data_IF_331933478489
#
_entry.id   IF_331933478489
#
_cell.length_a   1.000
_cell.length_b   1.000
_cell.length_c   1.000
_cell.angle_alpha   90.00
_cell.angle_beta   90.00
_cell.angle_gamma   90.00
#
_symmetry.space_group_name_H-M   'P 1'
#
loop_
_entity.id
_entity.type
_entity.pdbx_description
1 polymer ?
#
# COMPACT_ATOMS: atom_id res chain seq x y z
N UNK A 1 10.79 16.12 -8.52
CA UNK A 1 10.59 17.23 -7.67
C UNK A 1 10.58 16.46 -6.38
N UNK A 2 10.06 15.45 -6.33
CA UNK A 2 10.08 15.03 -4.52
C UNK A 2 11.45 14.25 -4.51
N UNK A 3 12.03 14.14 -5.66
CA UNK A 3 12.91 12.98 -5.07
C UNK A 3 14.14 14.13 -5.35
N UNK A 4 14.56 15.44 -4.90
CA UNK A 4 15.48 15.72 -5.09
C UNK A 4 15.17 16.61 -3.78
N UNK A 5 13.97 16.72 -3.23
CA UNK A 5 13.74 16.81 -1.70
C UNK A 5 13.87 15.83 -0.59
N UNK A 6 13.60 15.14 -0.69
CA UNK A 6 14.34 13.67 -0.16
C UNK A 6 15.72 13.42 -0.35
N UNK A 7 16.82 13.81 -1.64
CA UNK A 7 18.31 13.70 -1.18
C UNK A 7 18.77 14.90 -0.31
N UNK A 8 17.91 16.03 -0.69
CA UNK A 8 18.08 16.94 0.37
C UNK A 8 18.14 16.57 1.93
N UNK A 9 16.90 15.72 2.22
CA UNK A 9 16.82 15.32 3.64
C UNK A 9 18.16 14.79 4.00
N UNK A 10 18.32 13.70 3.19
CA UNK A 10 19.49 12.63 3.14
C UNK A 10 20.65 13.17 3.58
N UNK A 11 21.31 14.32 2.73
CA UNK A 11 22.01 15.20 3.05
C UNK A 11 22.23 16.42 4.17
N UNK A 12 20.83 16.16 5.12
CA UNK A 12 21.13 17.08 6.28
C UNK A 12 20.67 18.49 5.55
N UNK A 13 20.25 19.40 4.26
CA UNK A 13 20.24 20.89 4.32
C UNK A 13 18.83 21.11 4.74
N UNK A 14 19.09 22.00 5.87
CA UNK A 14 17.67 22.22 6.47
C UNK A 14 16.73 22.66 5.66
N UNK A 15 16.77 23.46 4.51
CA UNK A 15 15.58 24.03 3.25
C UNK A 15 14.90 22.90 3.05
N UNK A 16 16.00 21.54 2.30
CA UNK A 16 15.34 20.68 1.73
C UNK A 16 14.00 19.86 2.55
N UNK A 17 14.73 19.76 3.89
CA UNK A 17 14.13 18.55 5.30
C UNK A 17 12.75 19.54 5.31
N UNK A 18 12.55 21.01 5.07
CA UNK A 18 11.10 21.83 5.53
C UNK A 18 10.54 21.47 4.40
N UNK A 19 11.10 21.89 3.86
CA UNK A 19 10.20 21.17 2.28
C UNK A 19 9.76 20.22 1.85
N UNK A 20 10.44 19.35 2.11
CA UNK A 20 9.58 17.52 2.49
C UNK A 20 9.20 17.51 3.53
N UNK A 21 9.19 17.85 4.68
CA UNK A 21 8.02 17.91 5.89
C UNK A 21 6.88 18.70 5.26
N UNK A 22 6.75 19.92 5.13
CA UNK A 22 5.79 20.83 4.19
C UNK A 22 4.79 19.68 3.11
N UNK A 23 5.57 19.05 2.39
CA UNK A 23 5.07 18.42 1.57
C UNK A 23 4.19 17.20 1.37
N UNK A 24 4.89 16.51 2.68
CA UNK A 24 4.27 14.87 2.80
C UNK A 24 3.29 15.22 3.98
N UNK A 25 3.48 16.13 4.47
CA UNK A 25 2.09 16.52 5.17
C UNK A 25 0.77 17.17 5.02
N UNK A 26 1.12 17.49 3.22
CA UNK A 26 0.07 18.07 3.13
C UNK A 26 -1.01 17.16 1.85
N UNK A 27 0.36 16.24 1.44
CA UNK A 27 -0.10 15.18 0.54
C UNK A 27 -0.96 13.97 2.08
N UNK A 28 -0.48 14.08 3.38
CA UNK A 28 -0.78 13.15 4.03
C UNK A 28 -2.81 14.10 4.63
N UNK A 29 -2.47 15.30 4.82
CA UNK A 29 -3.74 15.91 5.25
C UNK A 29 -4.86 15.66 4.20
N UNK A 30 -4.71 16.05 2.41
CA UNK A 30 -5.30 15.56 1.55
C UNK A 30 -5.96 13.56 1.54
N UNK A 31 -4.86 13.03 1.71
CA UNK A 31 -5.66 11.60 1.77
C UNK A 31 -6.26 11.62 2.96
N UNK A 32 -6.04 12.05 4.04
CA UNK A 32 -6.53 11.77 5.16
C UNK A 32 -8.26 12.44 5.58
N UNK A 33 -8.65 13.92 4.37
CA UNK A 33 -9.54 14.54 4.26
C UNK A 33 -10.17 13.43 3.14
N UNK A 34 -9.64 13.11 2.49
CA UNK A 34 -10.66 12.04 1.20
C UNK A 34 -10.81 11.12 1.99
N UNK A 35 -10.25 10.28 2.77
CA UNK A 35 -10.96 9.34 4.23
C UNK A 35 -11.90 9.44 4.95
N UNK A 36 -12.01 10.64 5.46
CA UNK A 36 -12.67 11.36 6.31
C UNK A 36 -14.24 11.43 5.38
N UNK A 37 -13.69 12.43 4.08
CA UNK A 37 -15.31 12.23 3.11
C UNK A 37 -15.86 11.19 3.17
N UNK A 38 -15.30 10.14 2.45
CA UNK A 38 -15.68 8.74 2.00
C UNK A 38 -16.56 8.20 3.07
N UNK A 39 -15.65 8.01 4.06
CA UNK A 39 -17.18 7.51 5.82
C UNK A 39 -18.01 8.17 5.94
N UNK A 40 -18.24 9.72 5.65
CA UNK A 40 -18.92 10.45 5.70
C UNK A 40 -20.32 10.07 4.51
N UNK A 41 -20.07 10.02 3.54
CA UNK A 41 -20.63 9.78 2.39
C UNK A 41 -21.16 8.14 2.54
N UNK A 42 -20.78 6.94 2.63
CA UNK A 42 -20.86 5.77 3.53
C UNK A 42 -22.15 5.83 4.23
N UNK A 43 -22.13 6.34 5.44
CA UNK A 43 -22.74 7.20 6.36
C UNK A 43 -24.23 7.23 6.10
N UNK A 44 -24.04 8.55 5.21
CA UNK A 44 -25.61 9.28 4.28
C UNK A 44 -26.04 8.50 3.87
N UNK A 45 -25.91 6.92 2.95
CA UNK A 45 -25.96 6.34 2.13
C UNK A 45 -26.38 4.61 2.73
N UNK A 46 -27.67 4.96 3.52
CA UNK A 46 -28.29 3.73 4.28
C UNK A 46 -28.73 2.59 3.57
N UNK A 47 -28.97 3.13 2.28
CA UNK A 47 -29.25 1.44 1.20
C UNK A 47 -28.66 0.75 0.05
N UNK A 48 -27.16 1.13 0.36
CA UNK A 48 -26.91 0.69 -0.79
C UNK A 48 -25.92 -0.54 -0.35
N UNK A 49 -25.88 -1.72 -1.00
CA UNK A 49 -24.90 -2.99 -1.04
C UNK A 49 -23.53 -2.64 -1.98
N UNK A 50 -23.17 -1.89 -0.64
CA UNK A 50 -21.63 -0.87 -0.88
C UNK A 50 -20.53 -2.38 -0.47
N UNK A 51 -21.09 -3.30 -1.02
CA UNK A 51 -19.68 -4.62 -0.81
C UNK A 51 -18.38 -3.98 -1.58
N UNK A 52 -17.63 -3.87 -0.42
CA UNK A 52 -16.52 -3.62 -1.43
C UNK A 52 -15.36 -4.99 -1.13
N UNK A 53 -14.41 -5.09 -2.11
CA UNK A 53 -13.27 -6.46 -2.08
C UNK A 53 -12.94 -6.91 -0.48
N UNK A 54 -12.81 -5.63 0.35
CA UNK A 54 -12.47 -6.25 1.75
C UNK A 54 -13.32 -6.90 2.56
N UNK A 55 -14.76 -6.78 2.42
CA UNK A 55 -16.41 -7.27 3.01
C UNK A 55 -16.05 -9.13 2.64
N UNK A 56 -15.47 -9.36 1.81
CA UNK A 56 -15.22 -10.85 1.28
C UNK A 56 -13.97 -11.57 1.57
N UNK A 57 -13.06 -10.64 2.81
CA UNK A 57 -12.14 -10.63 3.37
C UNK A 57 -12.47 -11.54 4.68
N UNK A 58 -13.69 -10.92 5.30
CA UNK A 58 -14.04 -11.23 6.33
C UNK A 58 -14.59 -12.49 7.21
N UNK A 59 -13.93 -12.99 8.08
CA UNK A 59 -14.08 -14.44 8.52
C UNK A 59 -13.16 -15.36 7.53
N UNK A 60 -12.16 -15.20 7.12
CA UNK A 60 -11.23 -15.98 6.34
C UNK A 60 -10.06 -16.03 6.63
N UNK A 61 -9.38 -17.13 6.92
CA UNK A 61 -7.92 -17.27 7.27
C UNK A 61 -7.18 -17.15 6.45
N UNK A 62 -6.69 -15.56 6.12
CA UNK A 62 -5.89 -15.08 5.27
C UNK A 62 -4.99 -14.20 5.82
N UNK A 63 -3.90 -13.71 5.12
CA UNK A 63 -2.86 -12.91 5.60
C UNK A 63 -3.22 -11.32 4.51
N UNK A 64 -3.10 -10.54 4.78
CA UNK A 64 -3.68 -9.40 3.85
C UNK A 64 -1.80 -8.58 3.70
N UNK A 65 -1.72 -8.22 2.21
CA UNK A 65 -0.94 -7.00 2.19
C UNK A 65 -0.84 -5.84 1.55
N UNK A 66 -1.16 -4.76 2.04
CA UNK A 66 -1.59 -3.72 1.27
C UNK A 66 -0.91 -2.62 0.79
N UNK A 67 -1.02 -2.23 -0.51
CA UNK A 67 0.18 -1.29 -1.64
C UNK A 67 -0.67 -0.16 -1.08
N UNK A 68 -1.70 0.11 -0.38
CA UNK A 68 -2.83 1.46 -0.18
C UNK A 68 -2.21 1.82 1.05
N UNK A 69 -2.45 2.96 1.36
CA UNK A 69 -2.38 4.10 2.74
C UNK A 69 -3.05 4.18 3.27
N UNK A 70 -4.57 4.18 2.87
CA UNK A 70 -5.96 4.01 3.60
C UNK A 70 -5.96 2.97 4.55
N UNK A 71 -6.91 3.22 5.51
CA UNK A 71 -6.95 2.35 6.67
C UNK A 71 -7.92 1.32 6.36
N UNK A 72 -9.01 1.01 5.36
CA UNK A 72 -9.58 0.45 5.11
C UNK A 72 -9.47 -1.34 4.96
N UNK A 73 -8.12 -1.84 4.80
CA UNK A 73 -7.49 -2.79 4.81
C UNK A 73 -7.19 -3.75 6.43
N UNK A 74 -7.28 -2.28 7.51
CA UNK A 74 -7.23 -2.84 8.70
C UNK A 74 -8.40 -2.79 9.27
N UNK A 75 -9.40 -2.15 8.84
CA UNK A 75 -11.15 -2.65 9.64
C UNK A 75 -11.86 -3.97 8.86
N UNK A 76 -11.00 -4.46 7.73
CA UNK A 76 -11.50 -5.80 7.92
C UNK A 76 -10.30 -7.06 7.86
N UNK A 77 -9.21 -6.50 8.03
CA UNK A 77 -8.22 -7.65 8.51
C UNK A 77 -7.18 -6.84 9.12
N UNK A 78 -7.11 -6.40 10.96
CA UNK A 78 -6.35 -5.83 11.60
C UNK A 78 -5.20 -6.54 12.08
N UNK A 79 -4.70 -7.33 10.95
CA UNK A 79 -3.51 -7.98 11.09
C UNK A 79 -2.72 -7.20 9.79
N UNK A 80 -3.63 -6.26 8.98
CA UNK A 80 -3.22 -6.16 7.37
C UNK A 80 -1.59 -5.44 7.64
N UNK A 81 -0.91 -5.71 6.91
CA UNK A 81 0.47 -5.39 6.33
C UNK A 81 0.51 -4.13 5.41
N UNK A 82 0.96 -3.23 6.05
CA UNK A 82 0.67 -2.07 4.87
C UNK A 82 2.12 -1.98 4.27
N UNK A 83 2.51 -2.15 3.38
CA UNK A 83 3.50 -2.47 2.72
C UNK A 83 4.74 -1.18 2.48
N UNK A 84 3.81 -0.38 1.93
CA UNK A 84 4.34 1.64 1.57
C UNK A 84 3.78 1.94 2.89
N UNK A 85 3.76 1.78 4.54
CA UNK A 85 3.28 2.30 5.05
C UNK A 85 1.89 2.61 5.34
N UNK A 86 1.10 3.36 6.29
CA UNK A 86 0.25 3.63 6.71
C UNK A 86 -0.08 5.11 6.88
N UNK A 87 -1.39 5.80 6.20
CA UNK A 87 -1.84 7.04 6.75
C UNK A 87 -2.09 7.13 8.59
N UNK A 88 -2.02 5.95 9.46
CA UNK A 88 -2.39 6.18 10.66
C UNK A 88 -1.14 6.17 11.45
N UNK A 89 0.37 5.82 10.62
CA UNK A 89 1.63 6.33 11.27
C UNK A 89 2.45 7.28 10.71
N UNK A 90 3.43 7.89 11.84
CA UNK A 90 4.13 8.98 11.55
C UNK A 90 5.41 8.83 12.39
N UNK A 91 6.68 8.80 11.52
CA UNK A 91 7.75 8.58 12.64
C UNK A 91 8.65 10.17 12.61
N UNK A 92 9.23 10.59 14.15
CA UNK A 92 10.26 11.38 14.50
C UNK A 92 11.54 11.09 13.74
N UNK A 93 12.34 11.32 12.49
CA UNK A 93 13.51 10.91 11.63
C UNK A 93 14.69 10.99 12.88
N UNK A 94 14.44 12.04 13.68
CA UNK A 94 15.81 12.61 14.31
C UNK A 94 15.82 11.14 15.33
N UNK A 95 14.85 11.43 15.97
CA UNK A 95 14.94 10.17 17.70
C UNK A 95 14.57 9.11 17.57
N UNK A 96 13.88 8.73 16.26
CA UNK A 96 13.50 7.59 15.56
C UNK A 96 12.37 6.64 16.46
N UNK A 97 10.79 7.91 16.62
CA UNK A 97 10.15 7.35 17.39
C UNK A 97 9.12 7.55 16.31
N UNK A 98 8.43 6.11 16.61
CA UNK A 98 7.08 5.62 15.75
C UNK A 98 6.05 6.18 16.52
N UNK A 99 5.10 6.61 15.95
CA UNK A 99 3.57 7.79 16.33
C UNK A 99 2.37 6.72 15.88
N UNK A 100 1.41 6.53 16.42
CA UNK A 100 -0.04 5.97 15.66
C UNK A 100 -0.99 7.25 16.37
N UNK A 101 -2.00 7.27 14.72
CA UNK A 101 -3.14 8.01 15.22
C UNK A 101 -4.35 7.12 15.28
N UNK A 102 -4.78 7.09 16.43
CA UNK A 102 -5.99 6.08 16.51
C UNK A 102 -6.83 5.77 15.46
N UNK A 103 -7.52 7.62 15.26
CA UNK A 103 -8.66 6.91 14.21
C UNK A 103 -8.45 8.33 13.31
N UNK A 104 -8.27 8.55 11.78
CA UNK A 104 -8.29 9.36 11.40
C UNK A 104 -10.03 9.98 10.53
N UNK A 105 -10.77 9.31 10.90
CA UNK A 105 -11.96 9.45 10.60
C UNK A 105 -12.18 11.03 11.54
N UNK A 106 -11.65 10.64 12.59
CA UNK A 106 -12.27 11.55 13.87
C UNK A 106 -11.14 12.64 14.24
N UNK A 107 -9.74 13.16 13.10
CA UNK A 107 -8.90 13.42 13.56
C UNK A 107 -9.48 15.24 12.97
N UNK A 108 -9.17 16.42 13.97
CA UNK A 108 -9.66 17.45 13.41
C UNK A 108 -8.06 17.92 13.17
N UNK A 109 -8.27 18.40 11.87
CA UNK A 109 -6.72 18.31 10.92
C UNK A 109 -6.42 19.15 11.20
N UNK A 110 -7.58 20.87 11.07
CA UNK A 110 -6.79 22.27 12.08
C UNK A 110 -5.79 22.24 13.18
N UNK A 111 -6.68 21.79 14.32
CA UNK A 111 -6.52 21.37 15.64
C UNK A 111 -4.86 20.63 15.60
N UNK A 112 -4.93 19.10 14.83
CA UNK A 112 -3.63 18.51 14.48
C UNK A 112 -2.14 19.48 14.20
N UNK A 113 -2.29 19.93 13.29
CA UNK A 113 -1.35 20.99 12.70
C UNK A 113 -1.13 22.34 13.25
N UNK A 114 -2.38 23.04 14.10
CA UNK A 114 -1.87 23.90 14.34
C UNK A 114 -1.39 23.96 16.12
N UNK A 115 -1.92 22.81 16.63
CA UNK A 115 -1.44 22.65 18.38
C UNK A 115 -0.76 21.16 18.62
N UNK A 116 -1.02 20.08 17.31
CA UNK A 116 -0.23 19.11 18.05
C UNK A 116 1.10 19.27 17.24
N UNK A 117 1.11 18.73 15.75
CA UNK A 117 2.08 18.37 14.81
C UNK A 117 3.06 19.89 15.07
N UNK A 118 2.66 21.13 15.56
CA UNK A 118 3.49 22.67 15.27
C UNK A 118 4.50 22.43 16.95
N UNK A 119 3.77 21.97 17.62
CA UNK A 119 4.42 21.38 19.15
C UNK A 119 5.75 20.56 19.20
N UNK A 120 5.22 19.80 18.04
CA UNK A 120 6.21 18.37 18.11
C UNK A 120 7.84 19.03 17.08
N UNK A 121 7.31 19.33 15.79
CA UNK A 121 8.37 20.07 15.06
C UNK A 121 9.26 21.15 15.80
N UNK A 122 10.70 20.75 15.99
CA UNK A 122 11.97 21.50 16.08
C UNK A 122 13.54 21.44 15.58
N UNK A 123 13.38 22.68 15.03
CA UNK A 123 15.32 22.20 14.51
C UNK A 123 15.94 22.94 15.16
N UNK A 124 15.64 22.69 16.66
CA UNK A 124 17.00 23.26 17.74
C UNK A 124 17.89 22.03 17.99
N UNK A 125 19.16 22.87 17.28
CA UNK A 125 20.37 21.61 17.64
C UNK A 125 20.16 20.65 18.79
N UNK A 126 19.86 21.27 19.94
CA UNK A 126 20.14 20.07 21.23
C UNK A 126 18.29 19.48 21.27
N UNK A 127 17.32 19.90 20.67
CA UNK A 127 16.10 19.48 20.52
C UNK A 127 15.71 19.11 19.43
N UNK A 128 16.13 18.77 18.39
CA UNK A 128 15.60 18.34 16.96
C UNK A 128 14.45 17.44 17.07
N UNK A 129 13.71 17.58 16.70
CA UNK A 129 12.24 16.32 15.91
C UNK A 129 11.97 16.72 14.79
N UNK A 130 11.75 15.60 14.01
CA UNK A 130 11.35 15.94 12.58
C UNK A 130 10.06 15.33 12.60
N UNK A 131 9.06 15.38 12.94
CA UNK A 131 7.94 14.18 12.60
C UNK A 131 7.74 14.55 10.98
N UNK A 132 7.44 13.18 10.28
CA UNK A 132 6.86 12.83 8.92
C UNK A 132 6.15 11.91 9.05
N UNK A 133 5.00 11.70 8.38
CA UNK A 133 4.33 10.92 7.97
C UNK A 133 4.92 9.44 7.54
N UNK A 134 4.33 8.44 8.13
CA UNK A 134 4.99 6.95 7.63
C UNK A 134 4.82 6.59 6.43
N UNK A 135 4.81 6.75 5.22
CA UNK A 135 4.21 6.30 3.85
C UNK A 135 5.07 6.74 3.18
N UNK A 136 5.76 5.60 1.98
CA UNK A 136 6.84 5.71 1.16
C UNK A 136 5.90 6.23 -0.39
N UNK A 137 6.02 7.42 -0.48
CA UNK A 137 5.67 7.99 -1.81
C UNK A 137 6.23 7.01 -2.81
N UNK A 138 5.39 7.08 -3.87
CA UNK A 138 5.92 6.16 -5.44
C UNK A 138 6.93 6.64 -6.30
N UNK A 139 8.49 6.20 -5.23
CA UNK A 139 9.43 7.15 -6.08
C UNK A 139 10.23 5.24 -6.67
N UNK A 140 10.86 5.71 -7.77
CA UNK A 140 11.95 4.28 -8.25
C UNK A 140 13.01 4.02 -7.22
N UNK A 141 13.32 4.79 -5.87
CA UNK A 141 14.60 4.72 -4.64
C UNK A 141 13.32 5.30 -4.07
N UNK A 142 13.04 4.00 -3.09
CA UNK A 142 12.22 4.49 -1.67
C UNK A 142 13.46 4.83 -0.38
N UNK A 143 13.50 6.01 -0.09
CA UNK A 143 14.51 5.64 1.09
C UNK A 143 13.63 4.84 2.59
N UNK A 144 14.68 4.51 2.98
CA UNK A 144 14.46 3.48 4.25
C UNK A 144 14.34 4.64 5.46
N UNK A 145 13.77 5.17 5.67
CA UNK A 145 14.04 6.48 6.87
C UNK A 145 13.22 5.87 8.27
N UNK A 146 13.00 4.62 8.65
CA UNK A 146 13.15 4.28 9.60
C UNK A 146 13.23 2.35 9.55
N UNK A 147 13.27 2.00 10.72
CA UNK A 147 13.61 0.89 11.09
C UNK A 147 11.97 -0.27 10.49
N UNK A 148 11.21 0.43 11.44
CA UNK A 148 9.48 0.29 10.72
C UNK A 148 9.43 -0.89 9.28
N UNK A 149 10.16 -0.06 8.30
CA UNK A 149 10.13 -0.42 6.92
C UNK A 149 10.63 -1.69 6.38
N UNK A 150 12.09 -1.62 7.29
CA UNK A 150 12.32 -2.86 7.02
C UNK A 150 11.78 -3.98 7.94
N UNK A 151 11.36 -4.07 9.04
CA UNK A 151 10.62 -5.09 9.73
C UNK A 151 9.41 -5.22 8.46
N UNK A 152 8.66 -4.44 8.50
CA UNK A 152 7.74 -4.49 7.29
C UNK A 152 7.39 -5.52 6.50
N UNK A 153 8.83 -5.18 5.47
CA UNK A 153 9.17 -5.61 4.44
C UNK A 153 10.13 -7.20 4.80
N UNK A 154 10.29 -7.59 5.74
CA UNK A 154 10.85 -9.17 6.31
C UNK A 154 9.43 -9.69 6.63
N UNK A 155 8.51 -9.12 7.70
CA UNK A 155 6.98 -9.58 7.61
C UNK A 155 6.69 -9.83 6.28
N UNK A 156 6.52 -9.31 5.19
CA UNK A 156 5.99 -9.56 3.80
C UNK A 156 6.79 -10.29 3.63
N UNK A 157 7.92 -10.21 3.14
CA UNK A 157 8.50 -11.65 2.62
C UNK A 157 8.66 -12.74 3.28
N UNK A 158 8.25 -13.41 4.35
CA UNK A 158 8.02 -14.27 5.11
C UNK A 158 6.34 -15.10 4.60
N UNK A 159 5.48 -13.59 4.81
CA UNK A 159 4.31 -14.17 4.57
C UNK A 159 3.97 -14.92 2.86
N UNK A 160 4.57 -13.61 1.69
CA UNK A 160 4.78 -14.57 1.06
C UNK A 160 5.32 -15.57 0.38
N UNK A 161 6.52 -15.92 1.03
CA UNK A 161 7.22 -17.16 0.88
C UNK A 161 6.63 -18.39 1.57
N UNK A 162 5.80 -18.43 2.78
CA UNK A 162 4.84 -19.20 3.08
C UNK A 162 3.66 -19.77 2.54
N UNK A 163 2.89 -18.64 1.76
CA UNK A 163 1.84 -18.90 0.85
C UNK A 163 1.70 -19.96 -0.03
N UNK A 164 0.96 -20.84 0.42
CA UNK A 164 0.93 -21.70 -1.16
C UNK A 164 -0.51 -21.73 -1.89
N UNK A 165 -1.36 -20.27 -1.86
CA UNK A 165 -1.64 -19.50 -2.61
C UNK A 165 -2.04 -17.90 -2.62
N UNK A 166 -1.36 -17.37 -3.40
CA UNK A 166 -1.58 -15.62 -3.32
C UNK A 166 -2.70 -14.82 -4.49
N UNK A 167 -3.17 -14.40 -3.77
CA UNK A 167 -4.27 -13.58 -4.90
C UNK A 167 -4.28 -11.91 -4.50
N UNK A 168 -3.76 -11.30 -5.67
CA UNK A 168 -3.16 -10.24 -5.85
C UNK A 168 -4.40 -9.43 -6.73
N UNK A 169 -4.88 -8.45 -6.34
CA UNK A 169 -5.72 -7.65 -6.21
C UNK A 169 -5.53 -6.11 -6.92
N UNK A 170 -5.97 -5.99 -8.51
CA UNK A 170 -6.11 -4.73 -8.85
C UNK A 170 -4.88 -3.42 -8.67
N UNK A 171 -3.60 -4.79 -8.45
CA UNK A 171 -1.96 -3.88 -8.33
C UNK A 171 -1.54 -4.02 -9.71
N UNK A 172 -0.63 -2.44 -9.88
CA UNK A 172 0.08 -2.36 -11.20
C UNK A 172 0.95 -2.90 -11.26
N UNK A 173 1.51 -3.70 -10.44
CA UNK A 173 3.21 -4.17 -10.69
C UNK A 173 4.18 -3.22 -11.18
N UNK A 174 3.97 -1.83 -10.07
CA UNK A 174 5.06 -0.30 -10.57
C UNK A 174 6.75 -1.22 -10.88
N UNK A 175 7.19 -0.63 -11.26
CA UNK A 175 9.09 -0.74 -11.43
C UNK A 175 9.20 -0.32 -10.05
N UNK A 176 9.03 0.54 -9.37
CA UNK A 176 8.89 1.04 -8.06
C UNK A 176 9.24 0.05 -7.13
N UNK A 177 8.42 -1.14 -7.23
CA UNK A 177 7.96 -2.15 -6.10
C UNK A 177 9.33 -3.71 -6.84
N UNK A 178 9.94 -3.29 -7.05
CA UNK A 178 10.73 -4.68 -8.00
C UNK A 178 10.51 -5.90 -6.33
N UNK A 179 10.83 -5.15 -5.39
CA UNK A 179 11.42 -5.75 -4.05
C UNK A 179 10.31 -6.82 -3.84
N UNK A 180 9.14 -6.37 -4.17
CA UNK A 180 7.63 -7.49 -4.06
C UNK A 180 7.87 -8.49 -5.25
N UNK A 181 8.43 -8.30 -6.18
CA UNK A 181 8.43 -8.79 -7.47
C UNK A 181 9.50 -10.09 -7.20
N UNK A 182 10.72 -9.33 -6.24
CA UNK A 182 11.61 -10.77 -6.37
C UNK A 182 11.04 -11.13 -4.54
N UNK A 183 10.60 -11.32 -4.21
CA UNK A 183 9.43 -11.86 -3.00
C UNK A 183 8.60 -13.08 -3.62
N UNK A 184 7.87 -12.86 -4.70
CA UNK A 184 6.99 -12.83 -5.62
C UNK A 184 7.66 -14.61 -6.24
N UNK A 185 9.22 -14.15 -6.53
CA UNK A 185 10.02 -14.86 -7.70
C UNK A 185 10.63 -15.99 -6.57
N UNK A 186 11.02 -15.40 -5.53
CA UNK A 186 11.73 -16.40 -4.50
C UNK A 186 10.57 -17.89 -4.07
N UNK A 187 9.15 -17.51 -3.93
CA UNK A 187 8.14 -18.48 -3.89
C UNK A 187 7.71 -19.23 -4.99
N UNK A 188 8.44 -20.15 -5.13
CA UNK A 188 8.35 -21.32 -6.64
C UNK A 188 6.80 -22.31 -6.25
N UNK A 189 6.22 -22.30 -5.53
CA UNK A 189 5.17 -23.04 -5.04
C UNK A 189 3.98 -22.59 -5.18
N UNK A 190 3.83 -21.55 -5.29
CA UNK A 190 2.46 -20.78 -4.55
C UNK A 190 1.57 -20.74 -5.64
N UNK A 191 1.13 -20.94 -5.68
CA UNK A 191 -0.48 -20.72 -6.98
C UNK A 191 -0.41 -18.91 -6.83
N UNK A 192 -0.38 -18.40 -7.95
CA UNK A 192 -0.83 -17.34 -8.16
C UNK A 192 -1.71 -16.45 -9.13
N UNK A 193 -2.39 -15.55 -8.05
CA UNK A 193 -3.84 -15.11 -9.30
C UNK A 193 -4.17 -13.85 -9.22
N UNK A 194 -4.08 -13.42 -10.19
CA UNK A 194 -4.27 -11.65 -10.29
C UNK A 194 -5.54 -11.44 -10.64
N UNK A 195 -5.87 -10.42 -10.08
CA UNK A 195 -7.36 -10.03 -10.77
C UNK A 195 -7.44 -8.90 -11.08
N UNK A 196 -7.58 -8.07 -12.44
CA UNK A 196 -7.29 -7.09 -12.62
C UNK A 196 -8.04 -6.47 -14.07
N UNK A 197 -8.90 -5.29 -14.29
CA UNK A 197 -9.87 -5.08 -15.23
C UNK A 197 -9.23 -4.81 -16.52
N UNK A 198 -8.09 -4.34 -16.30
CA UNK A 198 -6.54 -4.14 -17.84
C UNK A 198 -6.33 -5.23 -17.92
N UNK A 199 -6.76 -6.73 -18.57
CA UNK A 199 -6.21 -7.99 -18.68
C UNK A 199 -4.45 -7.74 -19.65
N UNK A 200 -4.69 -6.62 -20.24
CA UNK A 200 -3.34 -6.37 -20.81
C UNK A 200 -2.28 -5.73 -20.52
N UNK A 201 -2.75 -4.85 -19.78
CA UNK A 201 -1.24 -3.75 -18.73
C UNK A 201 -1.45 -4.99 -17.57
N UNK A 202 -2.05 -5.77 -16.97
CA UNK A 202 -1.58 -6.70 -15.72
C UNK A 202 -0.73 -7.84 -16.42
N UNK A 203 -1.47 -8.13 -17.79
CA UNK A 203 -0.37 -9.53 -18.38
C UNK A 203 1.23 -8.98 -18.52
N UNK A 204 1.00 -8.04 -19.26
CA UNK A 204 2.62 -7.16 -19.70
C UNK A 204 3.18 -6.77 -18.40
N UNK A 205 2.52 -6.39 -17.18
CA UNK A 205 3.40 -6.16 -15.80
C UNK A 205 3.95 -7.16 -15.16
N UNK A 206 2.78 -8.07 -14.95
CA UNK A 206 3.35 -9.58 -14.41
C UNK A 206 4.05 -10.64 -14.75
N UNK A 207 4.37 -10.75 -16.68
CA UNK A 207 5.59 -11.36 -17.15
C UNK A 207 6.27 -10.34 -17.14
N UNK A 208 6.51 -8.89 -16.65
CA UNK A 208 7.76 -8.32 -16.81
C UNK A 208 8.34 -8.98 -15.66
N UNK A 209 7.27 -8.83 -13.87
CA UNK A 209 7.85 -8.96 -12.80
C UNK A 209 7.85 -10.45 -12.63
N UNK A 210 7.29 -11.42 -12.72
CA UNK A 210 7.76 -12.96 -12.78
C UNK A 210 8.45 -13.58 -13.71
N UNK A 211 8.96 -12.89 -14.87
CA UNK A 211 9.95 -13.26 -15.86
C UNK A 211 9.33 -14.46 -16.79
N UNK A 212 7.97 -14.22 -16.78
CA UNK A 212 7.15 -15.10 -17.84
C UNK A 212 7.41 -14.95 -19.53
N UNK A 213 7.32 -15.89 -20.34
CA UNK A 213 6.93 -15.34 -21.86
C UNK A 213 5.48 -14.85 -21.82
N UNK A 214 5.62 -13.73 -22.51
CA UNK A 214 4.13 -12.98 -22.46
C UNK A 214 3.82 -13.48 -23.39
N UNK A 215 3.66 -14.45 -24.51
CA UNK A 215 2.87 -14.69 -25.66
C UNK A 215 2.52 -16.01 -25.26
N UNK A 216 2.95 -16.64 -24.34
CA UNK A 216 3.21 -18.15 -23.59
C UNK A 216 2.09 -18.93 -22.27
N UNK A 217 0.92 -18.27 -23.17
CA UNK A 217 -0.12 -18.91 -21.56
C UNK A 217 -1.51 -19.53 -23.03
N UNK A 218 -2.38 -19.93 -21.77
CA UNK A 218 -3.76 -20.60 -22.59
C UNK A 218 -4.55 -19.36 -21.89
N UNK A 219 -5.28 -19.55 -22.76
CA UNK A 219 -7.02 -18.26 -22.67
C UNK A 219 -7.87 -19.20 -22.30
N UNK A 220 -8.72 -18.52 -21.65
CA UNK A 220 -10.28 -19.37 -21.49
C UNK A 220 -11.12 -18.19 -21.35
N UNK A 221 -12.25 -18.91 -21.34
CA UNK A 221 -13.89 -17.73 -20.36
C UNK A 221 -14.26 -18.69 -20.00
N UNK A 222 -14.49 -18.07 -18.65
CA UNK A 222 -15.29 -18.70 -17.47
C UNK A 222 -16.36 -17.32 -17.05
N UNK A 223 -17.25 -17.52 -17.11
CA UNK A 223 -19.01 -16.58 -16.23
C UNK A 223 -18.62 -14.98 -16.78
N UNK A 224 -17.79 -14.90 -18.46
CA UNK A 224 -17.83 -14.23 -19.21
C UNK A 224 -16.39 -12.80 -19.07
N UNK A 225 -15.65 -13.88 -18.53
CA UNK A 225 -14.41 -12.90 -17.66
C UNK A 225 -12.92 -13.91 -18.77
N UNK A 226 -12.18 -12.89 -19.31
CA UNK A 226 -11.14 -13.18 -19.88
C UNK A 226 -10.19 -14.24 -18.85
N UNK A 227 -9.56 -15.28 -18.68
CA UNK A 227 -8.72 -16.37 -18.24
C UNK A 227 -7.25 -16.17 -18.92
N UNK A 228 -6.21 -15.98 -18.68
CA UNK A 228 -4.81 -16.32 -18.93
C UNK A 228 -4.33 -16.80 -18.44
N UNK A 229 -3.64 -18.11 -18.70
CA UNK A 229 -2.62 -19.20 -17.43
C UNK A 229 -1.34 -19.43 -18.19
N UNK A 230 -0.10 -19.09 -17.49
CA UNK A 230 1.17 -19.00 -17.81
C UNK A 230 1.28 -20.19 -16.54
N UNK A 231 1.86 -21.18 -17.57
CA UNK A 231 2.89 -22.01 -16.72
C UNK A 231 1.57 -22.85 -15.70
N UNK A 232 2.11 -23.53 -14.83
CA UNK A 232 0.71 -24.56 -13.70
C UNK A 232 1.11 -23.49 -12.40
N UNK A 233 1.17 -21.92 -12.99
CA UNK A 233 1.30 -21.08 -11.23
C UNK A 233 0.51 -20.06 -11.69
N UNK A 234 0.53 -19.55 -12.45
CA UNK A 234 0.21 -17.84 -12.18
C UNK A 234 -1.08 -18.07 -13.99
N UNK A 235 -2.39 -17.28 -12.98
CA UNK A 235 -3.41 -17.10 -13.75
C UNK A 235 -3.48 -15.98 -13.65
N UNK A 236 -3.91 -15.17 -14.34
CA UNK A 236 -4.63 -13.70 -14.40
C UNK A 236 -6.08 -13.85 -15.08
N UNK A 237 -6.85 -12.86 -14.21
CA UNK A 237 -8.53 -13.34 -14.36
C UNK A 237 -8.73 -11.20 -14.73
N UNK A 238 -9.52 -11.30 -16.24
CA UNK A 238 -9.48 -9.99 -16.50
C UNK A 238 -10.89 -9.77 -16.21
N UNK A 239 -11.47 -9.06 -14.68
CA UNK A 239 -12.47 -8.75 -14.08
C UNK A 239 -12.47 -7.61 -13.56
N UNK A 240 -13.50 -7.07 -13.30
CA UNK A 240 -13.78 -5.83 -11.88
C UNK A 240 -13.36 -6.52 -10.47
N UNK A 241 -12.91 -5.99 -9.75
CA UNK A 241 -12.53 -6.68 -8.09
C UNK A 241 -14.22 -6.58 -8.02
N UNK A 242 -15.43 -6.38 -8.07
CA UNK A 242 -16.53 -6.54 -7.51
C UNK A 242 -17.25 -7.62 -8.07
N UNK A 243 -17.08 -7.73 -9.47
CA UNK A 243 -17.28 -8.88 -10.03
C UNK A 243 -17.11 -10.76 -10.19
N UNK A 244 -15.93 -10.97 -9.06
CA UNK A 244 -14.97 -12.00 -8.47
C UNK A 244 -15.61 -12.03 -7.48
N UNK A 245 -15.89 -13.56 -7.34
CA UNK A 245 -16.42 -13.92 -6.14
C UNK A 245 -14.83 -14.74 -5.41
N UNK A 246 -14.28 -14.09 -4.53
CA UNK A 246 -12.61 -15.06 -3.86
C UNK A 246 -12.90 -16.46 -3.69
N UNK A 247 -14.25 -16.57 -3.24
CA UNK A 247 -14.14 -18.20 -2.95
C UNK A 247 -14.34 -18.84 -3.93
N UNK A 248 -14.24 -19.03 -5.61
CA UNK A 248 -14.62 -19.38 -6.19
C UNK A 248 -12.91 -19.40 -7.18
N UNK A 249 -11.92 -18.77 -6.38
CA UNK A 249 -10.58 -18.41 -6.80
C UNK A 249 -9.60 -19.02 -6.75
#
# INVERSE_FOLDING_TARGET
MLAGYFYGFYTGQNSYIRDYLYISWILWAYLVSEEQRKAQEDVAVENKDNHTIYDQLEGKDCQVITFNYTSYASQTSPTALYFHGSLKEYVDVENKNDFLHDDLTTIDLEDFFKNQLAAEISFDPDHKSIPIPSFLPPLKLRPVISKHYIDTWYHASQMVLRASKIIILGYSFSSADNYFCDMLRENHDAQIIIIDKNMETASRNVCRCLQLEANRYTKQIKDGHEIRKYNNRVTIIGADLLDVNLDDV
#
